data_IF_084899033476
#
_entry.id   IF_084899033476
#
_cell.length_a   1.000
_cell.length_b   1.000
_cell.length_c   1.000
_cell.angle_alpha   90.00
_cell.angle_beta   90.00
_cell.angle_gamma   90.00
#
_symmetry.space_group_name_H-M   'P 1'
#
loop_
_entity.id
_entity.type
_entity.pdbx_description
1 polymer ?
#
# COMPACT_ATOMS: atom_id res chain seq x y z
N UNK A 1 -53.52 -5.83 17.50
CA UNK A 1 -53.03 -4.94 18.46
C UNK A 1 -51.66 -5.23 18.92
N UNK A 2 -50.44 -4.39 18.72
CA UNK A 2 -50.23 -3.21 18.33
C UNK A 2 -49.20 -2.93 17.28
N UNK A 3 -49.55 -2.62 15.85
CA UNK A 3 -48.76 -1.20 15.35
C UNK A 3 -47.89 -0.77 15.25
N UNK A 4 -47.12 -1.04 14.22
CA UNK A 4 -46.02 -0.33 13.71
C UNK A 4 -46.40 1.41 13.22
N UNK A 5 -44.92 2.35 13.54
CA UNK A 5 -45.39 3.79 13.00
C UNK A 5 -44.60 3.43 11.29
N UNK A 6 -45.34 3.70 10.49
CA UNK A 6 -44.72 3.63 9.12
C UNK A 6 -44.21 5.17 9.28
N UNK A 7 -43.12 6.07 8.22
CA UNK A 7 -43.03 7.35 7.59
C UNK A 7 -42.46 8.07 8.06
N UNK A 8 -41.35 8.82 7.37
CA UNK A 8 -41.23 9.89 6.87
C UNK A 8 -40.01 9.83 5.53
N UNK A 9 -40.29 10.69 4.55
CA UNK A 9 -39.23 10.57 3.66
C UNK A 9 -38.71 12.14 4.10
N UNK A 10 -37.43 12.48 3.87
CA UNK A 10 -37.13 14.31 3.98
C UNK A 10 -35.06 14.16 3.52
N UNK A 11 -35.18 14.05 2.06
CA UNK A 11 -33.93 14.79 1.20
C UNK A 11 -34.51 15.93 0.47
N UNK A 12 -34.04 17.33 1.07
CA UNK A 12 -33.59 18.31 -0.27
C UNK A 12 -32.06 18.12 -0.24
N UNK A 13 -32.08 17.98 -1.85
CA UNK A 13 -30.21 17.99 -2.31
C UNK A 13 -29.67 19.57 -2.16
N UNK A 14 -28.75 20.10 -1.43
CA UNK A 14 -27.94 21.21 -1.64
C UNK A 14 -27.69 21.14 -3.01
N UNK A 15 -27.72 22.40 -4.27
CA UNK A 15 -26.83 22.65 -4.70
C UNK A 15 -25.84 22.96 -4.45
N UNK A 16 -24.37 22.50 -5.47
CA UNK A 16 -22.83 23.67 -5.05
C UNK A 16 -23.11 24.43 -6.32
N UNK A 17 -22.79 25.25 -5.92
CA UNK A 17 -22.92 26.67 -6.75
C UNK A 17 -21.29 26.65 -6.20
N UNK A 18 -19.89 26.51 -7.74
CA UNK A 18 -18.59 26.90 -7.78
C UNK A 18 -18.64 27.72 -9.03
N UNK A 19 -18.91 29.31 -8.68
CA UNK A 19 -17.97 30.04 -9.03
C UNK A 19 -17.11 30.83 -8.59
N UNK A 20 -16.14 31.24 -9.08
CA UNK A 20 -14.62 32.13 -8.57
C UNK A 20 -13.12 31.50 -9.09
N UNK A 21 -12.83 31.15 -10.28
CA UNK A 21 -11.79 31.81 -11.04
C UNK A 21 -11.50 33.37 -10.74
N UNK A 22 -10.45 33.32 -10.25
CA UNK A 22 -10.01 34.92 -10.60
C UNK A 22 -8.40 34.60 -9.58
N UNK A 23 -7.26 34.50 -10.31
CA UNK A 23 -6.38 35.27 -11.10
C UNK A 23 -5.06 35.86 -10.73
N UNK A 24 -3.84 35.25 -11.37
CA UNK A 24 -2.66 36.23 -11.39
C UNK A 24 -2.51 37.05 -10.34
N UNK A 25 -1.26 36.91 -9.80
CA UNK A 25 -0.11 38.05 -9.15
C UNK A 25 0.36 37.33 -8.20
N UNK A 26 2.24 36.79 -8.16
CA UNK A 26 3.03 37.93 -8.73
C UNK A 26 4.19 37.22 -8.95
N UNK A 27 4.90 37.99 -10.29
CA UNK A 27 6.45 37.63 -10.43
C UNK A 27 7.45 38.38 -9.43
N UNK A 28 8.53 38.60 -9.27
CA UNK A 28 10.01 39.11 -9.04
C UNK A 28 10.21 39.20 -7.74
N UNK A 29 11.25 39.14 -7.00
CA UNK A 29 12.97 39.62 -7.90
C UNK A 29 13.93 38.76 -7.24
N UNK A 30 14.59 38.34 -8.20
CA UNK A 30 16.14 37.68 -8.01
C UNK A 30 17.36 38.95 -7.92
N UNK A 31 17.58 39.16 -7.00
CA UNK A 31 19.13 40.42 -7.57
C UNK A 31 20.22 40.05 -8.04
N UNK A 32 20.83 40.04 -8.94
CA UNK A 32 22.01 39.96 -9.88
C UNK A 32 23.21 39.36 -9.56
N UNK A 33 24.12 38.33 -10.18
CA UNK A 33 24.96 38.00 -9.85
C UNK A 33 26.09 39.07 -10.62
N UNK A 34 27.21 39.46 -10.27
CA UNK A 34 28.56 40.10 -10.34
C UNK A 34 29.58 39.44 -10.87
N UNK A 35 29.85 39.58 -12.46
CA UNK A 35 30.97 39.09 -13.21
C UNK A 35 31.78 39.34 -12.98
N UNK A 36 32.97 38.25 -12.85
CA UNK A 36 34.34 38.88 -12.58
C UNK A 36 35.00 39.01 -14.13
N UNK A 37 35.44 40.25 -14.68
CA UNK A 37 36.28 40.13 -15.62
C UNK A 37 37.61 40.47 -15.49
N UNK A 38 38.88 39.83 -15.38
CA UNK A 38 40.29 39.91 -14.97
C UNK A 38 40.98 40.88 -16.55
N UNK A 39 41.97 41.66 -16.51
CA UNK A 39 43.20 41.77 -17.43
C UNK A 39 42.90 42.48 -18.22
N UNK A 40 44.02 43.36 -18.38
CA UNK A 40 44.90 43.67 -19.42
C UNK A 40 46.50 44.01 -18.54
N UNK A 41 47.43 44.14 -19.30
CA UNK A 41 48.40 44.34 -19.19
C UNK A 41 48.69 45.63 -20.32
N UNK A 42 49.52 46.88 -19.78
CA UNK A 42 51.01 46.73 -20.78
C UNK A 42 51.42 48.10 -19.88
N UNK A 43 52.84 48.20 -19.86
CA UNK A 43 53.74 49.13 -19.61
C UNK A 43 54.20 49.57 -21.42
N UNK A 44 55.01 50.48 -21.97
CA UNK A 44 56.50 50.41 -21.04
C UNK A 44 56.70 52.26 -21.19
N UNK A 45 57.27 52.58 -19.89
CA UNK A 45 59.10 53.20 -20.14
C UNK A 45 58.89 54.91 -20.37
N UNK A 46 59.80 55.62 -18.93
CA UNK A 46 60.99 56.36 -19.27
C UNK A 46 61.03 57.82 -18.49
N UNK A 47 62.19 57.71 -18.21
CA UNK A 47 62.48 59.03 -17.67
C UNK A 47 62.19 60.10 -16.85
N UNK A 48 62.41 60.58 -15.53
CA UNK A 48 63.59 61.51 -15.53
C UNK A 48 64.07 62.12 -13.86
N UNK A 49 65.34 61.73 -14.06
CA UNK A 49 66.16 62.71 -12.68
C UNK A 49 65.78 63.28 -11.86
N UNK A 50 66.19 63.29 -10.41
CA UNK A 50 66.40 63.89 -9.55
C UNK A 50 67.36 65.00 -9.18
N UNK A 51 67.00 65.64 -8.26
CA UNK A 51 66.90 65.54 -6.62
C UNK A 51 66.56 66.13 -5.61
N UNK A 52 65.79 66.30 -4.25
CA UNK A 52 66.70 66.95 -3.07
C UNK A 52 65.62 66.98 -1.94
N UNK A 53 65.60 66.59 -0.71
CA UNK A 53 65.49 67.16 0.66
C UNK A 53 64.21 66.33 1.77
N UNK A 54 64.86 66.11 2.73
CA UNK A 54 63.63 66.26 4.55
C UNK A 54 63.77 64.87 4.62
N UNK A 55 63.86 64.68 6.09
CA UNK A 55 63.42 64.01 6.64
C UNK A 55 62.22 62.75 7.34
N UNK A 56 62.84 61.65 7.64
CA UNK A 56 62.16 60.49 8.16
C UNK A 56 60.72 61.32 8.93
N UNK A 57 59.72 60.31 8.96
CA UNK A 57 58.90 59.65 10.20
C UNK A 57 58.78 58.17 9.55
N UNK A 58 59.39 56.80 10.16
CA UNK A 58 59.07 55.41 10.38
C UNK A 58 57.69 55.37 11.16
N UNK A 59 56.23 55.42 10.40
CA UNK A 59 55.04 54.53 10.33
C UNK A 59 54.08 54.06 9.91
N UNK A 60 54.16 53.11 8.73
CA UNK A 60 53.15 52.58 7.99
C UNK A 60 53.16 51.01 7.75
N UNK A 61 53.98 50.51 8.85
CA UNK A 61 53.40 48.89 8.99
C UNK A 61 52.42 48.95 9.75
N UNK A 62 51.42 50.11 10.59
CA UNK A 62 50.47 49.60 11.82
C UNK A 62 49.53 49.82 11.28
N UNK A 63 49.49 50.37 9.78
CA UNK A 63 47.35 50.49 9.32
C UNK A 63 47.64 49.23 8.51
N UNK A 64 48.30 48.69 7.54
CA UNK A 64 48.08 47.29 6.92
C UNK A 64 47.87 46.04 7.51
N UNK A 65 48.72 46.24 8.81
CA UNK A 65 48.21 45.12 10.23
C UNK A 65 47.22 45.32 10.48
N UNK A 66 46.62 46.68 10.42
CA UNK A 66 45.15 46.66 11.54
C UNK A 66 44.20 46.36 10.47
N UNK A 67 44.27 46.61 9.11
CA UNK A 67 43.36 45.97 7.98
C UNK A 67 43.10 44.52 7.43
N UNK A 68 44.30 43.94 8.28
CA UNK A 68 44.31 42.58 7.64
C UNK A 68 43.78 41.50 9.13
N UNK A 69 44.17 42.09 10.06
CA UNK A 69 43.12 41.93 11.34
C UNK A 69 42.24 41.85 11.76
N UNK A 70 41.59 43.21 11.21
CA UNK A 70 40.18 43.33 11.06
C UNK A 70 39.38 42.54 10.23
N UNK A 71 39.77 42.39 8.81
CA UNK A 71 39.15 41.13 7.92
C UNK A 71 39.36 39.87 8.70
N UNK A 72 40.34 39.77 9.17
CA UNK A 72 40.62 38.13 9.85
C UNK A 72 39.73 38.09 11.18
N UNK A 73 39.02 39.21 12.05
CA UNK A 73 38.24 38.98 13.04
C UNK A 73 36.92 39.01 12.39
N UNK A 74 36.61 39.42 11.24
CA UNK A 74 35.61 39.98 10.40
C UNK A 74 34.94 38.35 10.16
N UNK A 75 35.87 37.52 8.96
CA UNK A 75 36.22 36.24 8.75
C UNK A 75 35.99 35.73 10.01
N UNK A 76 36.72 35.97 11.40
CA UNK A 76 36.08 34.44 12.15
C UNK A 76 34.91 34.60 13.31
N UNK A 77 34.05 36.28 13.25
CA UNK A 77 32.81 36.64 13.42
C UNK A 77 31.82 35.62 12.88
N UNK A 78 32.17 35.58 11.58
CA UNK A 78 31.29 35.76 10.24
C UNK A 78 31.30 33.65 10.10
N UNK A 79 32.36 33.29 10.56
CA UNK A 79 32.66 32.12 10.41
C UNK A 79 31.65 31.41 12.16
N UNK A 80 31.97 32.03 12.75
CA UNK A 80 31.47 31.47 13.93
C UNK A 80 29.93 31.74 13.71
N UNK A 81 29.73 32.58 13.45
CA UNK A 81 27.55 33.15 13.08
C UNK A 81 27.30 31.66 12.49
N UNK A 82 28.16 31.90 11.23
CA UNK A 82 27.83 30.63 9.92
C UNK A 82 27.93 29.28 10.99
N UNK A 83 28.45 29.14 11.59
CA UNK A 83 29.12 27.63 12.22
C UNK A 83 28.21 27.46 13.41
N UNK A 84 27.05 28.52 14.01
CA UNK A 84 26.65 28.41 15.29
C UNK A 84 25.12 27.99 13.96
N UNK A 85 24.71 28.85 12.95
CA UNK A 85 23.42 28.18 12.69
C UNK A 85 23.08 27.07 12.13
N UNK A 86 25.00 26.64 11.20
CA UNK A 86 25.14 25.23 11.07
C UNK A 86 24.45 24.17 12.17
N UNK A 87 25.15 24.33 13.08
CA UNK A 87 24.76 23.39 14.73
C UNK A 87 23.33 23.02 14.56
N UNK A 88 22.48 24.79 14.76
CA UNK A 88 21.40 24.70 14.99
C UNK A 88 20.26 23.69 13.67
N UNK A 89 20.82 23.93 13.25
CA UNK A 89 20.82 22.89 11.92
C UNK A 89 20.91 21.38 11.76
N UNK A 90 21.98 20.93 12.88
CA UNK A 90 22.55 19.44 12.87
C UNK A 90 22.10 19.12 14.53
N UNK A 91 20.44 18.68 14.62
CA UNK A 91 19.90 18.34 15.62
C UNK A 91 19.58 16.69 15.12
N UNK A 92 19.02 16.37 16.25
CA UNK A 92 18.46 14.52 15.81
C UNK A 92 17.21 15.12 15.12
N UNK A 93 15.96 15.91 15.51
CA UNK A 93 15.18 16.46 14.90
C UNK A 93 14.97 17.10 13.51
N UNK A 94 15.79 17.41 13.38
CA UNK A 94 15.99 18.00 11.88
C UNK A 94 16.52 16.92 11.22
N UNK A 95 17.49 15.80 11.45
CA UNK A 95 17.22 14.60 10.57
C UNK A 95 16.33 13.79 10.48
N UNK A 96 15.07 14.04 11.64
CA UNK A 96 14.02 13.21 11.39
C UNK A 96 13.24 13.90 10.57
N UNK A 97 12.87 15.20 10.80
CA UNK A 97 12.30 16.39 9.80
C UNK A 97 12.77 15.97 7.84
N UNK A 98 14.26 16.01 8.26
CA UNK A 98 14.78 15.87 6.53
C UNK A 98 13.82 14.53 5.83
N UNK A 99 13.61 13.75 6.53
CA UNK A 99 13.80 12.38 6.61
C UNK A 99 12.05 12.37 6.49
N UNK A 100 11.18 12.96 7.37
CA UNK A 100 9.97 12.91 6.85
C UNK A 100 9.34 14.00 5.71
N UNK A 101 9.99 14.93 5.38
CA UNK A 101 9.88 15.85 4.49
C UNK A 101 9.78 15.21 3.32
N UNK A 102 10.74 13.68 2.96
CA UNK A 102 10.99 12.97 1.44
C UNK A 102 9.83 12.65 1.74
N UNK A 103 8.92 11.73 3.22
CA UNK A 103 7.68 11.00 2.60
C UNK A 103 6.36 11.77 2.46
N UNK A 104 6.54 13.38 2.67
CA UNK A 104 5.15 14.23 2.89
C UNK A 104 5.30 14.82 1.45
N UNK A 105 6.35 14.86 0.64
CA UNK A 105 7.06 15.09 -1.12
C UNK A 105 6.12 14.65 -1.43
N UNK A 106 6.21 13.23 -1.12
CA UNK A 106 6.14 11.95 -2.10
C UNK A 106 7.87 10.97 -2.97
N UNK A 107 8.26 12.00 -2.14
CA UNK A 107 9.98 11.51 -2.59
C UNK A 107 10.66 10.25 -1.48
N UNK A 108 9.76 8.99 -2.12
CA UNK A 108 10.14 7.62 -0.97
C UNK A 108 11.24 7.04 -1.84
N UNK A 109 12.12 7.17 -2.67
CA UNK A 109 13.05 6.66 -3.05
C UNK A 109 14.06 7.33 -2.20
N UNK A 110 14.20 8.55 -2.37
CA UNK A 110 14.95 9.25 -1.18
C UNK A 110 15.02 9.04 -0.26
N UNK A 111 13.58 8.91 0.75
CA UNK A 111 13.28 8.64 1.73
C UNK A 111 13.81 6.97 2.17
N UNK A 112 13.40 5.98 1.35
CA UNK A 112 14.41 4.94 1.87
C UNK A 112 15.51 4.37 1.39
N UNK A 113 16.35 5.46 0.77
CA UNK A 113 17.46 5.56 0.63
C UNK A 113 18.45 6.15 1.63
N UNK A 114 17.58 6.77 2.72
CA UNK A 114 18.07 7.53 3.89
C UNK A 114 18.08 6.38 4.65
N UNK A 115 16.83 5.85 4.76
CA UNK A 115 16.33 4.59 6.05
C UNK A 115 15.91 3.42 5.62
N UNK A 116 17.04 2.22 5.50
CA UNK A 116 16.26 1.07 5.04
C UNK A 116 15.06 0.70 6.12
N UNK A 117 14.46 0.09 4.50
CA UNK A 117 12.59 -0.12 5.18
C UNK A 117 13.05 -2.02 5.30
N UNK A 118 12.44 -2.00 6.52
CA UNK A 118 12.50 -3.53 6.82
C UNK A 118 11.94 -4.31 6.01
N UNK A 119 12.62 -5.30 5.52
CA UNK A 119 12.35 -6.36 4.44
C UNK A 119 13.16 -7.17 3.76
N UNK A 120 13.01 -8.72 2.88
CA UNK A 120 13.85 -9.21 2.27
C UNK A 120 13.93 -8.79 0.96
N UNK A 121 14.93 -8.33 0.10
CA UNK A 121 14.91 -8.46 -1.22
C UNK A 121 14.93 -9.23 -1.91
N UNK A 122 14.97 -10.24 -1.48
CA UNK A 122 15.42 -11.90 -1.83
C UNK A 122 13.87 -12.12 -2.60
N UNK A 123 13.33 -12.14 -3.79
CA UNK A 123 12.71 -12.81 -4.63
C UNK A 123 13.05 -14.05 -4.72
N UNK A 124 12.37 -14.64 -3.98
CA UNK A 124 12.32 -16.39 -4.55
C UNK A 124 10.42 -17.10 -3.92
N UNK A 125 9.96 -17.01 -5.07
CA UNK A 125 8.49 -17.97 -5.09
C UNK A 125 9.64 -19.59 -4.65
N UNK A 126 9.89 -19.42 -3.09
CA UNK A 126 9.94 -21.04 -3.04
C UNK A 126 8.66 -21.57 -2.56
N UNK A 127 8.05 -22.58 -2.99
CA UNK A 127 7.05 -23.44 -2.84
C UNK A 127 7.11 -23.38 -1.36
N UNK A 128 5.55 -23.26 -0.78
CA UNK A 128 5.63 -23.13 0.91
C UNK A 128 6.23 -24.32 1.65
N UNK A 129 6.98 -24.10 2.56
CA UNK A 129 7.46 -25.58 3.26
C UNK A 129 6.06 -25.63 3.90
N UNK A 130 6.17 -26.97 3.91
CA UNK A 130 5.24 -27.57 4.77
C UNK A 130 5.27 -27.84 6.11
N UNK A 131 4.12 -27.52 6.83
CA UNK A 131 3.84 -26.97 8.14
C UNK A 131 5.28 -27.73 9.44
N UNK A 132 6.24 -26.94 9.75
CA UNK A 132 6.88 -27.76 10.87
C UNK A 132 8.48 -28.19 10.33
N UNK A 133 8.76 -26.90 9.50
CA UNK A 133 10.37 -26.30 9.33
C UNK A 133 10.96 -25.49 9.70
N UNK A 134 11.87 -25.49 10.54
CA UNK A 134 12.23 -24.06 11.27
C UNK A 134 14.04 -24.37 10.31
N UNK A 135 14.15 -22.97 9.84
CA UNK A 135 15.57 -22.55 9.02
C UNK A 135 16.26 -21.14 9.99
N UNK A 136 17.01 -21.23 10.80
CA UNK A 136 17.99 -20.37 11.11
C UNK A 136 18.44 -19.08 10.50
N UNK A 137 18.53 -17.92 11.32
CA UNK A 137 19.15 -16.54 10.60
C UNK A 137 18.24 -15.84 9.51
N UNK A 138 16.95 -15.51 10.54
CA UNK A 138 17.67 -13.72 9.94
C UNK A 138 16.98 -13.08 11.19
N UNK A 139 17.39 -11.55 10.59
CA UNK A 139 16.74 -10.43 12.12
C UNK A 139 14.76 -10.27 11.82
N UNK A 140 14.48 -11.19 12.98
CA UNK A 140 13.33 -11.34 13.59
C UNK A 140 12.94 -10.01 13.77
N UNK A 141 12.05 -9.16 12.83
CA UNK A 141 10.96 -8.77 13.67
C UNK A 141 9.72 -10.05 13.73
N UNK A 142 9.91 -10.02 15.21
CA UNK A 142 9.04 -10.92 15.62
C UNK A 142 7.56 -10.86 16.05
N UNK A 143 6.70 -10.95 14.10
CA UNK A 143 5.46 -11.02 14.38
C UNK A 143 4.71 -12.33 13.36
N UNK A 144 6.20 -13.19 13.07
CA UNK A 144 5.29 -13.91 12.28
C UNK A 144 5.15 -14.18 10.78
N UNK A 145 5.11 -12.88 10.27
CA UNK A 145 5.34 -12.63 8.81
C UNK A 145 6.32 -12.37 7.74
N UNK A 146 5.83 -12.46 6.85
CA UNK A 146 6.84 -12.32 5.67
C UNK A 146 6.82 -10.91 5.02
N UNK A 147 7.50 -10.52 4.76
CA UNK A 147 7.59 -8.64 4.07
C UNK A 147 7.95 -9.55 2.92
N UNK A 148 7.18 -8.70 2.09
CA UNK A 148 6.66 -8.16 0.65
C UNK A 148 6.97 -6.92 0.13
N UNK A 149 7.54 -6.75 -1.11
CA UNK A 149 7.24 -5.61 -2.32
C UNK A 149 7.79 -4.19 -2.41
N UNK A 150 9.27 -4.48 -2.14
CA UNK A 150 9.53 -3.28 -2.57
C UNK A 150 9.82 -2.27 -3.97
N UNK A 151 8.48 -2.78 -4.87
CA UNK A 151 7.90 -2.01 -5.84
C UNK A 151 7.11 -0.54 -5.84
N UNK A 152 6.09 -1.24 -4.78
CA UNK A 152 5.74 -0.01 -3.58
C UNK A 152 6.27 1.01 -3.44
N UNK A 153 7.87 0.43 -2.71
CA UNK A 153 8.11 1.95 -2.41
C UNK A 153 8.58 2.61 -3.53
N UNK A 154 7.97 2.66 -4.54
CA UNK A 154 8.76 3.99 -5.48
C UNK A 154 8.04 5.06 -5.66
N UNK A 155 8.47 6.32 -6.25
CA UNK A 155 8.23 6.91 -6.30
C UNK A 155 6.82 7.67 -7.24
N UNK A 156 6.52 6.26 -8.35
CA UNK A 156 5.69 6.43 -9.20
C UNK A 156 4.40 5.72 -8.54
N UNK A 157 5.16 4.47 -7.59
CA UNK A 157 3.74 4.00 -6.58
C UNK A 157 2.86 4.72 -5.93
N UNK A 158 3.51 5.91 -5.59
CA UNK A 158 3.01 6.62 -4.04
C UNK A 158 2.56 8.15 -5.28
N UNK A 159 2.98 8.29 -6.14
CA UNK A 159 2.07 9.19 -7.65
C UNK A 159 0.80 9.04 -7.21
N UNK A 160 0.05 10.23 -6.17
CA UNK A 160 -1.36 10.54 -6.25
C UNK A 160 -2.26 9.79 -5.18
N UNK A 161 -1.26 9.43 -4.30
CA UNK A 161 -1.33 8.89 -2.91
C UNK A 161 -1.34 9.96 -2.24
N UNK A 162 -2.29 10.19 -1.25
CA UNK A 162 -2.64 11.15 -0.52
C UNK A 162 -1.85 10.43 1.13
N UNK A 163 -0.82 11.54 0.54
CA UNK A 163 0.00 10.63 2.09
C UNK A 163 0.04 11.37 3.55
N UNK A 164 0.92 12.07 3.95
CA UNK A 164 0.86 12.48 5.33
C UNK A 164 1.12 13.73 5.38
N UNK A 165 0.71 14.66 6.47
CA UNK A 165 0.11 15.94 6.75
C UNK A 165 0.13 16.75 8.01
N UNK A 166 0.40 17.50 8.32
CA UNK A 166 0.37 18.50 9.63
C UNK A 166 1.47 17.96 10.53
N UNK A 167 2.49 17.45 9.89
CA UNK A 167 3.46 16.57 10.42
C UNK A 167 4.71 17.48 11.80
N UNK A 168 4.67 17.39 13.12
CA UNK A 168 4.89 17.47 13.85
C UNK A 168 6.26 17.02 14.78
N UNK A 169 7.14 17.00 14.73
CA UNK A 169 8.59 16.54 15.39
C UNK A 169 8.71 17.25 16.59
N UNK A 170 8.70 16.54 17.46
CA UNK A 170 8.79 16.93 19.28
C UNK A 170 10.12 16.89 19.30
N UNK A 171 10.52 18.34 20.08
CA UNK A 171 11.88 18.46 20.41
C UNK A 171 12.54 17.49 21.73
N UNK A 172 13.67 17.39 21.28
CA UNK A 172 14.08 16.64 22.87
C UNK A 172 14.39 18.07 24.11
N UNK A 173 13.81 16.98 25.00
CA UNK A 173 14.20 18.05 26.25
C UNK A 173 16.10 17.87 26.16
N UNK A 174 16.43 19.36 27.20
CA UNK A 174 17.45 19.80 27.33
C UNK A 174 18.61 19.07 27.63
N UNK A 175 19.54 18.27 27.27
CA UNK A 175 20.50 17.12 28.02
C UNK A 175 21.72 17.26 27.70
N UNK A 176 22.53 16.53 28.46
CA UNK A 176 23.56 15.74 28.12
C UNK A 176 23.86 15.58 26.58
N UNK A 177 25.00 16.04 25.48
CA UNK A 177 24.61 15.56 24.45
C UNK A 177 24.82 14.23 24.13
N UNK A 178 24.71 13.12 23.11
CA UNK A 178 24.49 12.02 23.45
C UNK A 178 25.82 11.77 22.79
N UNK A 179 26.79 10.68 23.38
CA UNK A 179 28.23 10.21 22.70
C UNK A 179 28.12 9.98 20.93
N UNK A 180 28.90 9.85 20.51
CA UNK A 180 28.79 9.01 19.06
C UNK A 180 28.54 7.32 19.58
N UNK A 181 27.76 7.42 18.45
CA UNK A 181 27.48 6.03 18.40
C UNK A 181 26.29 5.46 19.56
N UNK A 182 25.61 6.30 20.05
CA UNK A 182 24.31 6.57 21.10
C UNK A 182 23.40 6.66 20.58
N UNK A 183 22.09 6.42 20.80
CA UNK A 183 21.04 6.49 20.14
C UNK A 183 19.74 7.32 20.83
N UNK A 184 19.58 8.76 20.69
CA UNK A 184 17.70 8.72 21.00
C UNK A 184 16.54 8.73 20.16
N UNK A 185 16.01 8.82 21.00
CA UNK A 185 14.22 8.69 20.86
C UNK A 185 13.52 9.94 20.29
N UNK A 186 12.95 10.00 19.31
CA UNK A 186 12.55 11.69 18.35
C UNK A 186 10.84 11.13 18.17
N UNK A 187 9.99 11.83 19.14
CA UNK A 187 8.79 11.59 18.61
C UNK A 187 8.56 12.50 17.01
N UNK A 188 7.80 11.96 16.71
CA UNK A 188 6.98 12.07 15.04
C UNK A 188 5.16 12.21 15.01
N UNK A 189 4.42 13.70 15.14
CA UNK A 189 3.45 13.18 14.94
C UNK A 189 2.84 13.33 13.19
N UNK A 190 1.91 13.24 12.58
CA UNK A 190 1.36 13.79 11.27
C UNK A 190 -0.49 13.19 11.47
N UNK A 191 -0.52 13.39 10.35
CA UNK A 191 -2.38 13.52 10.38
C UNK A 191 -2.26 12.81 8.40
N UNK A 192 -2.96 11.70 8.61
CA UNK A 192 -3.40 10.72 7.62
C UNK A 192 -5.03 10.64 7.13
N UNK A 193 -5.23 11.82 6.10
CA UNK A 193 -6.97 11.88 6.16
C UNK A 193 -7.83 12.10 7.37
N UNK A 194 -7.62 13.23 8.28
CA UNK A 194 -8.09 13.33 9.28
C UNK A 194 -7.98 12.42 10.33
N UNK A 195 -7.00 11.38 10.38
CA UNK A 195 -6.57 10.79 11.14
C UNK A 195 -4.95 10.76 11.72
N UNK A 196 -4.78 11.51 12.97
CA UNK A 196 -3.62 11.95 13.57
C UNK A 196 -2.88 10.54 14.23
N UNK A 197 -1.96 10.47 14.17
CA UNK A 197 -0.58 9.37 14.52
C UNK A 197 0.71 10.09 15.02
N UNK A 198 0.73 8.75 15.39
CA UNK A 198 2.65 9.15 16.59
C UNK A 198 3.10 7.99 16.42
N UNK A 199 4.71 8.19 16.01
CA UNK A 199 5.70 7.17 16.18
C UNK A 199 6.75 7.64 16.46
N UNK A 200 7.48 6.82 17.05
CA UNK A 200 9.07 7.36 18.16
C UNK A 200 10.26 6.72 17.09
N UNK A 201 10.99 7.75 16.66
CA UNK A 201 12.08 7.21 15.92
C UNK A 201 13.34 6.88 16.75
N UNK A 202 14.07 6.10 16.36
CA UNK A 202 15.35 5.86 16.73
C UNK A 202 16.72 6.81 15.70
N UNK A 203 17.71 7.61 16.34
CA UNK A 203 18.31 8.54 16.03
C UNK A 203 19.67 8.42 16.23
N UNK A 204 20.76 8.14 15.59
CA UNK A 204 21.93 7.73 15.93
C UNK A 204 22.83 8.53 16.23
N UNK A 205 23.89 8.99 16.73
CA UNK A 205 24.62 10.50 17.20
C UNK A 205 25.98 9.83 16.20
N UNK A 206 25.99 10.03 14.75
CA UNK A 206 27.36 9.82 14.15
C UNK A 206 28.64 10.44 14.30
N UNK A 207 29.96 10.31 14.21
CA UNK A 207 30.60 11.44 13.99
C UNK A 207 31.21 12.56 13.45
N UNK A 208 31.68 13.53 13.96
CA UNK A 208 31.16 15.15 13.32
C UNK A 208 31.43 15.16 11.99
N UNK A 209 31.02 15.59 11.05
CA UNK A 209 31.05 15.60 9.16
C UNK A 209 31.97 16.78 9.56
N UNK A 210 32.41 17.90 10.41
CA UNK A 210 33.05 18.83 9.99
C UNK A 210 33.13 19.14 11.69
N UNK A 211 34.61 19.77 12.24
CA UNK A 211 34.56 19.93 13.71
C UNK A 211 33.54 20.55 14.98
N UNK A 212 33.31 19.78 15.87
CA UNK A 212 31.97 20.55 16.19
C UNK A 212 30.86 20.90 15.39
N UNK A 213 30.32 20.02 14.72
CA UNK A 213 29.13 19.95 13.62
C UNK A 213 28.83 18.89 14.01
N UNK A 214 27.72 18.55 15.02
CA UNK A 214 27.47 16.68 14.93
C UNK A 214 26.92 16.74 13.17
N UNK A 215 26.35 15.11 13.56
CA UNK A 215 25.18 14.13 12.50
C UNK A 215 25.23 13.42 12.84
N UNK A 216 23.62 13.07 12.59
CA UNK A 216 22.72 12.29 13.28
C UNK A 216 22.30 11.47 12.10
N UNK A 217 21.84 9.90 12.36
CA UNK A 217 21.25 9.21 11.03
C UNK A 217 20.12 8.45 11.87
N UNK A 218 18.64 9.06 11.24
CA UNK A 218 17.73 7.90 11.22
C UNK A 218 17.55 6.46 11.35
N UNK A 219 17.50 5.70 12.50
CA UNK A 219 17.59 4.20 12.31
C UNK A 219 16.62 3.56 11.73
N UNK A 220 15.11 3.93 11.94
CA UNK A 220 14.07 3.69 12.30
C UNK A 220 13.04 4.54 10.94
N UNK A 221 12.68 3.48 10.27
CA UNK A 221 11.48 3.95 8.96
C UNK A 221 10.20 3.91 9.42
N UNK A 222 9.46 5.28 8.92
CA UNK A 222 8.35 5.86 9.15
C UNK A 222 7.05 4.98 8.27
N UNK A 223 7.71 3.36 8.01
CA UNK A 223 6.65 2.33 7.37
C UNK A 223 6.16 1.77 7.99
N UNK A 224 4.71 0.94 7.60
CA UNK A 224 3.76 0.76 8.46
C UNK A 224 3.53 -0.93 8.40
N UNK A 225 3.53 -2.26 9.02
CA UNK A 225 3.31 -3.35 8.26
C UNK A 225 1.93 -3.11 7.32
N UNK A 226 1.74 -3.86 6.85
CA UNK A 226 0.05 -3.64 6.26
C UNK A 226 -0.17 -4.94 5.81
N UNK A 227 -1.58 -5.47 5.71
CA UNK A 227 -1.98 -6.99 5.90
C UNK A 227 -3.23 -6.81 5.02
N UNK A 228 -2.93 -6.96 4.04
CA UNK A 228 -4.58 -7.28 2.99
C UNK A 228 -4.81 -8.47 3.17
N UNK A 229 -5.80 -8.81 3.84
CA UNK A 229 -6.66 -10.20 3.80
C UNK A 229 -7.90 -10.38 2.83
N UNK A 230 -8.03 -12.01 2.31
CA UNK A 230 -9.15 -12.25 1.91
C UNK A 230 -9.29 -13.44 2.74
N UNK A 231 -10.84 -14.06 2.49
CA UNK A 231 -11.33 -15.61 2.91
C UNK A 231 -10.58 -16.40 2.46
N UNK A 232 -10.25 -16.85 0.91
CA UNK A 232 -9.29 -17.38 0.39
C UNK A 232 -8.22 -16.74 -0.33
N UNK A 233 -6.89 -16.63 -0.14
CA UNK A 233 -5.96 -15.63 0.03
C UNK A 233 -5.18 -16.33 -1.65
N UNK A 234 -5.02 -15.32 -2.36
CA UNK A 234 -4.56 -15.73 -3.88
C UNK A 234 -5.65 -16.39 -5.07
N UNK A 235 -6.94 -16.25 -4.73
CA UNK A 235 -8.41 -16.11 -5.21
C UNK A 235 -8.20 -15.06 -6.04
N UNK A 236 -8.07 -14.19 -7.41
CA UNK A 236 -7.58 -13.39 -8.58
C UNK A 236 -6.77 -12.56 -8.09
N UNK A 237 -6.68 -11.14 -8.87
CA UNK A 237 -5.48 -10.64 -8.55
C UNK A 237 -5.29 -9.13 -7.78
N UNK A 238 -5.09 -9.02 -6.54
CA UNK A 238 -5.10 -7.88 -5.34
C UNK A 238 -3.46 -6.94 -5.57
N UNK A 239 -4.46 -5.67 -6.43
CA UNK A 239 -3.00 -4.52 -6.53
C UNK A 239 -3.74 -3.43 -5.15
N UNK A 240 -2.61 -2.88 -4.84
CA UNK A 240 -2.90 -2.13 -3.89
C UNK A 240 -1.86 -0.44 -4.63
N UNK A 241 -2.65 0.69 -5.01
CA UNK A 241 -1.92 1.25 -5.76
C UNK A 241 -1.67 1.09 -7.29
N UNK A 242 -2.30 -0.05 -7.63
CA UNK A 242 -1.72 -0.28 -8.97
C UNK A 242 -1.09 -1.36 -9.18
N UNK A 243 -0.11 -1.79 -8.09
CA UNK A 243 1.20 -2.73 -7.85
C UNK A 243 0.38 -3.99 -7.35
N UNK A 244 0.97 -5.25 -8.02
CA UNK A 244 -0.03 -6.73 -7.43
C UNK A 244 0.79 -6.78 -6.25
N UNK A 245 -0.35 -6.79 -4.76
CA UNK A 245 0.48 -7.38 -3.59
C UNK A 245 -0.23 -8.75 -3.04
N UNK A 246 0.69 -9.18 -2.35
CA UNK A 246 0.28 -10.45 -2.04
C UNK A 246 -0.75 -10.69 -0.81
N UNK A 247 -1.52 -11.22 -0.86
CA UNK A 247 -2.77 -11.52 0.61
C UNK A 247 -2.28 -12.63 1.23
N UNK A 248 -3.19 -12.39 2.50
CA UNK A 248 -3.25 -12.97 3.55
C UNK A 248 -4.16 -13.70 3.80
N UNK A 249 -4.62 -14.68 4.47
CA UNK A 249 -5.78 -15.71 4.72
C UNK A 249 -6.03 -15.60 6.39
N UNK A 250 -6.76 -16.29 6.65
CA UNK A 250 -6.91 -16.15 8.19
C UNK A 250 -6.15 -16.94 8.86
N UNK A 251 -4.77 -15.75 9.71
CA UNK A 251 -4.35 -17.03 10.73
C UNK A 251 -4.46 -18.09 11.62
N UNK A 252 -6.06 -17.94 11.87
CA UNK A 252 -6.39 -19.33 13.03
C UNK A 252 -6.74 -20.31 12.26
N UNK A 253 -6.51 -20.58 10.94
CA UNK A 253 -6.68 -22.23 10.15
C UNK A 253 -5.59 -21.97 9.44
N UNK A 254 -3.87 -21.32 9.85
CA UNK A 254 -2.79 -21.62 9.48
C UNK A 254 -2.22 -20.89 8.61
N UNK A 255 -3.03 -19.96 7.90
CA UNK A 255 -2.02 -19.32 6.54
C UNK A 255 -1.07 -18.35 7.39
N UNK A 256 -0.52 -18.28 6.15
CA UNK A 256 0.83 -17.33 6.79
C UNK A 256 0.78 -16.03 6.34
N UNK A 257 0.89 -15.24 7.26
CA UNK A 257 0.54 -13.71 7.00
C UNK A 257 1.93 -12.78 6.30
N UNK A 258 1.41 -12.29 5.08
CA UNK A 258 2.23 -11.27 4.62
C UNK A 258 2.25 -9.86 4.59
N UNK A 259 2.80 -9.11 5.09
CA UNK A 259 3.13 -7.58 5.45
C UNK A 259 3.60 -7.27 4.33
N UNK A 260 3.26 -6.07 4.00
CA UNK A 260 3.57 -5.20 2.78
C UNK A 260 4.08 -3.78 3.75
N UNK A 261 5.76 -3.62 3.68
CA UNK A 261 6.11 -2.07 4.45
C UNK A 261 5.70 -0.94 3.64
N UNK A 262 4.28 -0.24 4.00
CA UNK A 262 3.79 1.20 3.12
C UNK A 262 4.22 1.83 4.22
N UNK A 263 5.44 3.49 3.31
CA UNK A 263 4.90 4.78 3.77
C UNK A 263 3.33 5.13 4.81
N UNK A 264 2.92 5.99 5.93
CA UNK A 264 1.46 6.17 5.87
C UNK A 264 1.14 7.00 4.89
N UNK A 265 0.08 6.83 4.58
CA UNK A 265 -0.71 7.41 3.40
C UNK A 265 -2.23 7.07 2.94
N UNK A 266 -2.99 7.11 1.72
CA UNK A 266 -3.86 6.09 1.93
C UNK A 266 -4.33 5.81 0.13
N UNK A 267 -4.06 4.49 0.56
CA UNK A 267 -4.02 3.88 -0.90
C UNK A 267 -5.41 2.93 -1.22
N UNK A 268 -5.33 2.99 -2.40
CA UNK A 268 -6.84 2.30 -3.32
C UNK A 268 -6.26 0.83 -3.42
N UNK A 269 -7.23 -0.10 -2.84
CA UNK A 269 -6.71 -1.46 -2.98
C UNK A 269 -7.86 -1.85 -3.54
N UNK A 270 -7.40 -2.38 -4.78
CA UNK A 270 -8.28 -3.24 -6.14
C UNK A 270 -8.28 -4.51 -5.96
N UNK A 271 -9.22 -5.28 -6.90
CA UNK A 271 -9.42 -6.26 -7.29
C UNK A 271 -9.62 -6.45 -8.39
N UNK A 272 -8.85 -7.54 -9.55
CA UNK A 272 -9.33 -8.13 -10.53
C UNK A 272 -9.42 -9.50 -9.92
N UNK A 273 -10.71 -9.69 -10.55
CA UNK A 273 -11.87 -11.00 -10.57
C UNK A 273 -11.96 -11.50 -12.42
N UNK A 274 -11.77 -10.64 -13.27
CA UNK A 274 -12.35 -10.82 -13.99
C UNK A 274 -13.58 -10.82 -14.22
N UNK A 275 -14.50 -11.35 -14.94
CA UNK A 275 -15.87 -11.33 -15.61
C UNK A 275 -16.74 -12.15 -14.13
N UNK A 276 -16.05 -13.27 -13.74
CA UNK A 276 -16.77 -14.10 -12.63
C UNK A 276 -16.54 -13.54 -11.59
N UNK A 277 -16.16 -12.77 -10.56
CA UNK A 277 -15.63 -12.48 -9.36
C UNK A 277 -15.43 -10.91 -9.24
N UNK A 278 -15.60 -9.99 -7.94
CA UNK A 278 -15.44 -9.03 -7.88
C UNK A 278 -15.54 -8.73 -6.14
N UNK A 279 -14.89 -7.72 -6.10
CA UNK A 279 -14.74 -7.34 -4.83
C UNK A 279 -15.24 -5.59 -5.25
N UNK A 280 -15.34 -5.22 -3.60
CA UNK A 280 -15.66 -3.72 -3.42
C UNK A 280 -14.15 -3.26 -3.30
N UNK A 281 -13.93 -1.59 -4.58
CA UNK A 281 -12.87 -1.09 -4.13
C UNK A 281 -12.83 -0.47 -3.01
N UNK A 282 -11.68 -0.65 -1.85
CA UNK A 282 -11.34 -0.19 -0.71
C UNK A 282 -10.54 0.83 -0.46
N UNK A 283 -10.54 1.79 0.40
CA UNK A 283 -9.53 2.86 0.27
C UNK A 283 -8.66 2.44 1.69
N UNK A 284 -7.41 2.12 1.61
CA UNK A 284 -6.34 1.70 2.90
C UNK A 284 -5.79 2.85 3.34
N UNK A 285 -6.16 3.16 4.43
CA UNK A 285 -5.27 4.29 5.32
C UNK A 285 -4.42 3.47 6.26
N UNK A 286 -3.23 3.63 5.62
CA UNK A 286 -1.96 3.24 6.72
C UNK A 286 -1.39 4.20 7.48
N UNK A 287 -0.98 4.13 8.92
CA UNK A 287 -1.03 5.11 9.82
C UNK A 287 -0.39 4.16 11.37
N UNK A 288 0.42 4.40 12.07
CA UNK A 288 0.42 4.26 13.09
C UNK A 288 -0.55 4.71 14.21
N UNK A 289 -0.34 4.11 15.47
CA UNK A 289 -1.82 4.53 16.02
C UNK A 289 -1.52 6.12 16.47
N UNK A 290 -2.76 6.43 17.42
CA UNK A 290 -2.46 7.72 17.95
C UNK A 290 -1.65 7.90 19.20
N UNK A 291 -1.04 7.04 19.83
CA UNK A 291 -0.50 6.85 21.08
C UNK A 291 1.10 6.77 20.46
N UNK A 292 2.12 7.53 20.83
CA UNK A 292 2.96 7.38 20.59
C UNK A 292 3.93 6.27 20.64
N UNK A 293 4.69 5.22 19.92
CA UNK A 293 5.00 3.68 20.00
C UNK A 293 5.91 3.94 19.32
N UNK A 294 6.64 3.29 19.49
CA UNK A 294 8.25 2.91 18.87
C UNK A 294 7.80 2.27 17.25
N UNK A 295 8.84 2.43 16.28
CA UNK A 295 8.38 2.55 14.79
C UNK A 295 8.61 0.06 14.96
N UNK A 296 9.46 0.37 15.20
CA UNK A 296 9.11 -1.23 15.97
C UNK A 296 7.83 -2.15 16.49
N UNK A 297 7.40 -1.33 17.07
CA UNK A 297 6.10 -2.09 17.81
C UNK A 297 5.03 -1.18 16.99
N UNK A 298 5.30 -0.52 16.03
CA UNK A 298 3.73 -0.40 15.36
C UNK A 298 2.83 -1.53 14.80
N UNK A 299 1.64 -1.41 15.01
CA UNK A 299 0.64 -2.97 15.20
C UNK A 299 0.42 -2.86 13.17
N UNK A 300 0.44 -3.97 12.82
CA UNK A 300 -0.01 -3.95 11.70
C UNK A 300 -1.92 -3.24 11.49
N UNK A 301 -1.41 -2.29 10.24
CA UNK A 301 -2.65 -2.02 9.51
C UNK A 301 -3.30 -3.64 8.30
N UNK A 302 -4.52 -3.55 9.26
CA UNK A 302 -5.22 -4.65 8.17
C UNK A 302 -6.46 -4.28 7.27
N UNK A 303 -6.25 -4.78 6.47
CA UNK A 303 -7.56 -4.06 5.20
C UNK A 303 -8.23 -5.90 5.33
N UNK A 304 -9.48 -5.85 5.23
CA UNK A 304 -10.44 -7.12 4.33
C UNK A 304 -10.63 -6.97 3.34
N UNK A 305 -10.89 -7.83 2.29
CA UNK A 305 -11.17 -7.66 0.56
C UNK A 305 -12.26 -8.61 1.17
N UNK A 306 -13.75 -8.31 0.80
CA UNK A 306 -14.49 -9.62 0.54
C UNK A 306 -15.05 -9.84 -0.76
N UNK A 307 -14.39 -11.09 -1.66
CA UNK A 307 -14.54 -11.23 -3.01
C UNK A 307 -16.13 -12.25 -2.96
N UNK A 308 -16.44 -11.85 -3.98
CA UNK A 308 -17.84 -12.23 -4.05
C UNK A 308 -18.07 -12.40 -5.57
N UNK A 309 -19.11 -14.14 -5.98
CA UNK A 309 -19.01 -13.91 -7.35
C UNK A 309 -20.23 -12.89 -8.21
N UNK A 310 -20.30 -12.28 -9.38
CA UNK A 310 -20.50 -11.06 -9.86
C UNK A 310 -21.75 -12.21 -10.67
N UNK A 311 -22.35 -11.07 -10.90
CA UNK A 311 -23.98 -11.69 -11.85
C UNK A 311 -23.51 -12.61 -13.05
N UNK A 312 -22.23 -12.29 -13.84
CA UNK A 312 -21.76 -13.30 -15.13
C UNK A 312 -21.92 -14.41 -14.34
N UNK A 313 -21.34 -14.78 -13.38
CA UNK A 313 -21.07 -16.10 -11.96
C UNK A 313 -22.46 -16.61 -12.06
N UNK A 314 -23.19 -15.99 -11.52
CA UNK A 314 -24.72 -16.77 -11.48
C UNK A 314 -25.30 -16.97 -12.80
N UNK A 315 -25.21 -16.50 -13.64
CA UNK A 315 -26.08 -16.86 -15.12
C UNK A 315 -25.37 -18.24 -16.04
N UNK A 316 -24.04 -17.90 -15.77
CA UNK A 316 -23.32 -19.08 -16.25
C UNK A 316 -23.80 -20.44 -15.25
N UNK A 317 -23.58 -20.02 -14.03
CA UNK A 317 -24.15 -21.41 -13.30
C UNK A 317 -25.18 -21.76 -13.84
N UNK A 318 -26.60 -20.88 -13.89
CA UNK A 318 -27.72 -21.59 -14.26
C UNK A 318 -28.27 -21.87 -15.53
N UNK A 319 -27.19 -21.28 -16.69
CA UNK A 319 -26.98 -21.66 -18.37
C UNK A 319 -26.28 -23.32 -17.66
N UNK A 320 -25.14 -23.77 -17.01
CA UNK A 320 -24.59 -24.99 -17.29
C UNK A 320 -25.82 -25.91 -16.42
N UNK A 321 -26.68 -25.32 -15.52
CA UNK A 321 -27.38 -26.49 -14.70
C UNK A 321 -28.64 -26.35 -15.95
N UNK A 322 -28.82 -25.68 -17.01
CA UNK A 322 -30.09 -26.05 -17.78
C UNK A 322 -29.32 -27.01 -18.72
N UNK A 323 -28.57 -26.68 -18.85
CA UNK A 323 -28.31 -27.39 -20.26
C UNK A 323 -27.91 -28.75 -19.93
N UNK A 324 -27.32 -29.14 -18.30
CA UNK A 324 -27.65 -30.48 -18.01
C UNK A 324 -28.82 -30.97 -17.79
N UNK A 325 -29.99 -30.26 -17.56
CA UNK A 325 -31.29 -31.12 -17.63
C UNK A 325 -31.70 -31.12 -18.75
N UNK A 326 -31.38 -30.38 -19.82
CA UNK A 326 -32.11 -30.59 -21.14
C UNK A 326 -31.06 -31.35 -21.46
N UNK A 327 -29.80 -31.98 -21.26
CA UNK A 327 -29.46 -32.92 -21.85
C UNK A 327 -29.93 -34.60 -21.35
N UNK A 328 -30.48 -34.63 -19.82
CA UNK A 328 -31.09 -35.35 -18.94
C UNK A 328 -32.55 -35.57 -19.89
N UNK A 329 -33.27 -34.89 -20.03
CA UNK A 329 -34.08 -35.05 -21.06
C UNK A 329 -34.19 -35.04 -22.07
N UNK A 330 -33.21 -35.06 -22.83
CA UNK A 330 -32.78 -35.61 -24.57
C UNK A 330 -32.69 -37.41 -24.13
N UNK A 331 -32.22 -37.63 -23.39
CA UNK A 331 -32.15 -39.19 -23.04
C UNK A 331 -30.95 -39.75 -23.49
N UNK A 332 -29.75 -40.62 -23.22
CA UNK A 332 -28.99 -41.55 -23.51
C UNK A 332 -29.14 -41.72 -25.06
N UNK A 333 -28.05 -41.31 -26.04
CA UNK A 333 -26.41 -41.21 -25.66
C UNK A 333 -26.49 -39.82 -25.19
N UNK A 334 -27.25 -38.83 -24.91
CA UNK A 334 -26.74 -37.62 -24.81
C UNK A 334 -26.11 -37.21 -23.55
N UNK A 335 -26.58 -37.57 -22.19
CA UNK A 335 -25.66 -37.87 -21.02
C UNK A 335 -25.85 -39.57 -19.97
N UNK A 336 -24.96 -40.14 -19.56
CA UNK A 336 -25.22 -41.03 -18.46
C UNK A 336 -26.33 -40.37 -17.78
N UNK A 337 -27.65 -42.05 -17.75
CA UNK A 337 -28.63 -41.57 -16.51
C UNK A 337 -28.53 -41.73 -15.70
N UNK A 338 -27.67 -42.32 -15.48
CA UNK A 338 -27.00 -42.47 -13.56
C UNK A 338 -26.39 -41.43 -12.81
N UNK A 339 -26.24 -40.14 -13.87
CA UNK A 339 -26.05 -38.74 -13.45
C UNK A 339 -26.79 -37.82 -13.16
N UNK A 340 -27.69 -37.81 -13.77
CA UNK A 340 -29.25 -37.36 -13.80
C UNK A 340 -29.55 -37.30 -12.72
N UNK A 341 -30.54 -35.89 -12.16
CA UNK A 341 -31.23 -36.45 -11.06
C UNK A 341 -32.65 -37.30 -11.04
N UNK A 342 -32.73 -37.94 -9.65
CA UNK A 342 -33.54 -38.59 -9.50
C UNK A 342 -34.83 -39.04 -10.23
N UNK A 343 -35.69 -37.85 -9.91
CA UNK A 343 -36.53 -37.75 -11.04
C UNK A 343 -36.64 -38.25 -12.41
N UNK A 344 -35.37 -37.85 -12.96
CA UNK A 344 -35.23 -37.84 -14.48
C UNK A 344 -34.97 -39.72 -14.57
N UNK A 345 -34.18 -40.25 -13.53
CA UNK A 345 -33.60 -41.48 -13.13
C UNK A 345 -35.26 -42.49 -13.02
N UNK A 346 -36.39 -42.09 -12.49
CA UNK A 346 -37.68 -42.58 -12.15
C UNK A 346 -38.18 -42.78 -13.06
N UNK A 347 -38.77 -41.54 -13.63
CA UNK A 347 -39.03 -41.41 -15.15
C UNK A 347 -38.85 -42.49 -16.16
N UNK A 348 -37.31 -42.33 -16.35
CA UNK A 348 -36.54 -43.32 -17.37
C UNK A 348 -37.13 -45.11 -17.16
N UNK A 349 -37.25 -45.28 -16.02
CA UNK A 349 -37.28 -46.47 -15.41
C UNK A 349 -39.36 -46.93 -15.47
N UNK A 350 -39.31 -45.87 -15.15
CA UNK A 350 -41.04 -45.94 -15.34
C UNK A 350 -41.60 -45.64 -17.07
N UNK A 351 -41.09 -44.99 -17.91
CA UNK A 351 -41.26 -44.90 -19.07
C UNK A 351 -42.56 -43.64 -19.15
N UNK A 352 -42.49 -43.00 -18.12
CA UNK A 352 -42.85 -41.18 -17.75
C UNK A 352 -42.16 -40.58 -18.30
N UNK A 353 -42.95 -39.08 -19.04
CA UNK A 353 -42.50 -37.73 -19.37
C UNK A 353 -41.78 -37.07 -18.01
N UNK A 354 -40.46 -37.03 -17.56
CA UNK A 354 -40.17 -35.79 -17.02
C UNK A 354 -40.13 -34.38 -18.21
N UNK A 355 -40.55 -33.83 -17.51
CA UNK A 355 -40.08 -32.41 -17.93
C UNK A 355 -39.77 -31.32 -16.91
N UNK A 356 -38.91 -30.62 -17.22
CA UNK A 356 -38.48 -29.51 -16.17
C UNK A 356 -39.70 -28.46 -16.47
N UNK A 357 -40.16 -27.82 -15.43
CA UNK A 357 -40.96 -26.58 -15.40
C UNK A 357 -40.67 -26.25 -14.39
N UNK A 358 -40.79 -24.89 -14.59
CA UNK A 358 -40.04 -23.43 -14.10
C UNK A 358 -38.67 -23.41 -13.42
N UNK A 359 -37.97 -22.27 -13.70
CA UNK A 359 -36.84 -21.73 -12.83
C UNK A 359 -36.56 -22.25 -11.92
N UNK A 360 -35.46 -22.12 -11.68
CA UNK A 360 -34.76 -22.52 -10.21
C UNK A 360 -35.07 -21.42 -9.22
N UNK A 361 -35.54 -22.63 -8.06
CA UNK A 361 -36.08 -21.74 -7.32
C UNK A 361 -34.83 -20.91 -6.16
N UNK A 362 -33.95 -21.78 -5.67
CA UNK A 362 -32.84 -20.88 -5.32
C UNK A 362 -31.60 -21.23 -6.02
N UNK A 363 -30.47 -20.11 -5.95
CA UNK A 363 -29.43 -20.45 -6.20
C UNK A 363 -28.09 -20.01 -4.98
N UNK A 364 -27.23 -20.21 -4.90
CA UNK A 364 -26.12 -19.86 -4.13
C UNK A 364 -25.21 -20.04 -4.50
N UNK A 365 -24.15 -19.34 -4.19
CA UNK A 365 -22.34 -19.73 -4.31
C UNK A 365 -21.46 -19.81 -3.91
N UNK A 366 -20.62 -20.05 -3.72
CA UNK A 366 -19.46 -19.58 -2.59
C UNK A 366 -17.90 -19.62 -3.49
N UNK A 367 -16.94 -18.76 -3.40
CA UNK A 367 -15.68 -19.01 -3.63
C UNK A 367 -15.21 -19.57 -2.93
N UNK A 368 -14.36 -20.61 -3.48
CA UNK A 368 -13.14 -21.32 -2.79
C UNK A 368 -11.84 -21.18 -3.31
N UNK A 369 -10.74 -21.43 -2.92
CA UNK A 369 -9.03 -21.77 -3.88
C UNK A 369 -8.94 -23.36 -3.76
N UNK A 370 -8.86 -23.76 -4.74
CA UNK A 370 -8.50 -25.06 -5.10
C UNK A 370 -6.55 -25.26 -5.17
N UNK A 371 -5.91 -26.16 -4.48
CA UNK A 371 -4.27 -25.57 -4.80
C UNK A 371 -3.90 -26.38 -6.24
N UNK A 372 -3.09 -25.50 -6.79
CA UNK A 372 -2.22 -26.43 -8.03
C UNK A 372 -1.00 -27.28 -7.83
N UNK A 373 -0.47 -27.79 -8.48
CA UNK A 373 0.76 -28.53 -8.45
C UNK A 373 1.71 -27.40 -8.26
N UNK A 374 1.98 -26.12 -8.84
CA UNK A 374 2.71 -25.20 -8.69
C UNK A 374 2.55 -24.25 -7.45
N UNK A 375 1.70 -24.42 -6.70
CA UNK A 375 1.22 -24.23 -5.10
C UNK A 375 0.50 -22.90 -5.46
N UNK A 376 0.30 -22.58 -6.69
CA UNK A 376 -0.96 -21.21 -6.85
C UNK A 376 -2.27 -21.94 -6.51
N UNK A 377 -3.12 -21.05 -5.95
CA UNK A 377 -4.80 -21.81 -6.10
C UNK A 377 -5.17 -21.23 -7.54
N UNK A 378 -6.04 -22.31 -7.72
CA UNK A 378 -7.35 -21.92 -8.80
C UNK A 378 -8.65 -21.06 -8.27
N UNK A 379 -9.02 -20.39 -8.63
CA UNK A 379 -10.51 -20.09 -8.21
C UNK A 379 -11.51 -20.86 -8.95
N UNK A 380 -12.33 -21.61 -7.52
CA UNK A 380 -13.87 -22.39 -7.90
C UNK A 380 -14.57 -21.69 -7.19
N UNK A 381 -15.94 -21.95 -8.07
CA UNK A 381 -16.77 -21.24 -7.49
C UNK A 381 -17.77 -22.24 -7.43
N UNK A 382 -18.45 -22.44 -6.11
CA UNK A 382 -19.34 -23.95 -5.69
C UNK A 382 -20.54 -23.34 -5.95
N UNK A 383 -21.63 -23.38 -7.08
CA UNK A 383 -22.59 -23.17 -6.91
C UNK A 383 -23.52 -24.32 -6.65
N UNK A 384 -24.84 -23.56 -6.06
CA UNK A 384 -25.72 -25.00 -5.49
C UNK A 384 -27.39 -23.82 -6.50
N UNK A 385 -27.69 -25.32 -6.63
CA UNK A 385 -29.05 -24.39 -7.73
C UNK A 385 -30.25 -25.40 -7.43
N UNK A 386 -31.46 -24.94 -6.51
CA UNK A 386 -31.80 -25.94 -6.36
C UNK A 386 -33.72 -25.64 -7.35
N UNK A 387 -34.47 -26.46 -8.10
CA UNK A 387 -35.43 -26.34 -9.00
C UNK A 387 -36.04 -27.57 -8.99
N UNK A 388 -37.75 -27.56 -9.53
CA UNK A 388 -38.50 -28.55 -9.12
C UNK A 388 -38.46 -29.30 -10.98
N UNK A 389 -38.38 -30.60 -11.10
CA UNK A 389 -39.53 -31.50 -12.34
C UNK A 389 -41.22 -31.72 -12.27
N UNK A 390 -41.73 -31.34 -13.34
CA UNK A 390 -42.45 -32.23 -13.51
C UNK A 390 -42.56 -33.46 -14.10
N UNK A 391 -43.30 -34.64 -13.57
CA UNK A 391 -43.22 -35.56 -13.87
C UNK A 391 -44.83 -35.99 -14.27
N UNK A 392 -45.11 -36.13 -15.78
CA UNK A 392 -46.03 -36.17 -15.84
C UNK A 392 -46.64 -37.89 -16.18
N UNK A 393 -47.65 -37.89 -15.23
CA UNK A 393 -47.97 -39.30 -15.35
C UNK A 393 -50.04 -39.30 -15.59
N UNK A 394 -50.38 -40.47 -15.92
CA UNK A 394 -51.92 -41.08 -16.61
C UNK A 394 -52.58 -40.33 -15.42
N UNK A 395 -52.01 -40.45 -14.20
CA UNK A 395 -53.22 -39.75 -13.19
C UNK A 395 -52.94 -38.60 -12.00
N UNK A 396 -51.89 -37.76 -13.38
CA UNK A 396 -51.71 -36.69 -13.22
C UNK A 396 -50.15 -35.86 -13.28
N UNK A 397 -49.40 -34.86 -13.11
CA UNK A 397 -48.20 -34.38 -13.02
C UNK A 397 -48.25 -34.46 -11.39
N UNK A 398 -46.61 -34.71 -10.87
CA UNK A 398 -46.06 -34.52 -10.01
C UNK A 398 -44.90 -33.95 -9.65
N UNK A 399 -44.64 -33.09 -8.82
CA UNK A 399 -43.55 -32.36 -8.81
C UNK A 399 -42.67 -32.74 -7.73
N UNK A 400 -41.41 -33.01 -8.44
CA UNK A 400 -40.17 -33.22 -7.46
C UNK A 400 -39.10 -32.24 -7.27
N UNK A 401 -38.65 -32.03 -6.44
CA UNK A 401 -37.54 -31.09 -6.17
C UNK A 401 -36.42 -31.44 -6.68
N UNK A 402 -35.04 -31.09 -7.30
CA UNK A 402 -33.87 -31.37 -7.28
C UNK A 402 -32.93 -30.63 -7.00
N UNK A 403 -31.64 -30.90 -6.77
CA UNK A 403 -30.55 -30.24 -6.35
C UNK A 403 -29.37 -30.35 -7.39
N UNK A 404 -28.81 -29.29 -7.65
CA UNK A 404 -27.27 -29.16 -8.71
C UNK A 404 -26.48 -28.46 -7.47
N UNK A 405 -25.32 -29.46 -8.08
CA UNK A 405 -24.12 -28.67 -7.76
C UNK A 405 -23.34 -28.49 -8.79
N UNK A 406 -23.22 -27.10 -9.32
CA UNK A 406 -22.29 -27.18 -10.61
C UNK A 406 -21.14 -26.31 -9.80
N UNK A 407 -19.98 -26.92 -9.82
CA UNK A 407 -18.30 -26.43 -9.87
C UNK A 407 -18.09 -25.26 -11.49
N UNK A 408 -18.04 -24.12 -11.06
CA UNK A 408 -17.02 -23.50 -12.45
C UNK A 408 -15.23 -23.20 -11.86
N UNK A 409 -14.69 -24.06 -12.63
CA UNK A 409 -13.50 -23.54 -12.35
C UNK A 409 -12.89 -22.58 -13.62
N UNK A 410 -12.44 -21.59 -12.66
CA UNK A 410 -11.58 -20.64 -13.49
C UNK A 410 -10.49 -20.40 -13.69
N UNK A 411 -9.75 -20.53 -14.93
CA UNK A 411 -8.71 -20.93 -15.43
C UNK A 411 -8.48 -19.53 -16.62
N UNK A 412 -7.08 -19.32 -17.15
CA UNK A 412 -6.59 -18.11 -17.84
C UNK A 412 -7.45 -19.11 -19.25
N UNK A 413 -7.66 -19.84 -19.51
CA UNK A 413 -8.45 -20.40 -20.77
C UNK A 413 -9.44 -20.03 -20.99
N UNK A 414 -9.95 -19.87 -20.05
CA UNK A 414 -11.72 -20.05 -20.00
C UNK A 414 -12.41 -20.72 -18.64
N UNK A 415 -13.40 -20.81 -18.94
CA UNK A 415 -14.38 -21.38 -17.60
C UNK A 415 -14.74 -22.60 -18.06
N UNK A 416 -14.01 -23.54 -16.97
CA UNK A 416 -14.57 -25.28 -17.39
C UNK A 416 -15.61 -25.59 -16.22
N UNK A 417 -17.08 -26.37 -16.39
CA UNK A 417 -17.68 -26.34 -15.72
C UNK A 417 -18.20 -27.71 -15.18
N UNK A 418 -18.78 -28.32 -13.81
CA UNK A 418 -19.21 -29.82 -13.97
C UNK A 418 -20.15 -29.62 -13.03
N UNK A 419 -20.82 -29.73 -13.52
CA UNK A 419 -22.87 -30.13 -12.79
C UNK A 419 -22.36 -31.81 -12.60
N UNK A 420 -22.92 -31.76 -11.23
CA UNK A 420 -23.97 -32.70 -10.92
C UNK A 420 -25.20 -32.83 -9.71
N UNK A 421 -25.83 -33.74 -9.75
CA UNK A 421 -27.24 -34.14 -9.28
C UNK A 421 -26.97 -34.04 -7.61
N UNK A 422 -27.45 -33.54 -6.77
CA UNK A 422 -26.82 -33.83 -5.74
C UNK A 422 -27.88 -34.50 -4.90
N UNK A 423 -27.42 -35.41 -4.11
CA UNK A 423 -28.39 -36.66 -3.24
C UNK A 423 -29.77 -35.81 -2.63
N UNK A 424 -30.61 -36.02 -2.87
CA UNK A 424 -32.07 -35.55 -2.02
C UNK A 424 -31.76 -36.18 -0.75
N UNK A 425 -31.48 -35.22 0.35
CA UNK A 425 -31.69 -35.71 1.54
C UNK A 425 -33.00 -35.71 2.09
#
# INVERSE_FOLDING_TARGET
MAERPTGEPGEPASEFELEGADDDAWRAASPPVARVDGDDLDDPDDDDLSPAGGPRPHRTRRTVLGAVAALLALGVVSGVLVHGQERERRTPEAAVLDYVELIESGDVEAASALVPVPGDDEAVIAPLPPPGATTDRSVTVDLGQRLRNADLLTNDSYAGITGIEDVVVEPLAPGAAPAVGETVEVSVTYTVRDFPASTVLRVERLPDAFPALPAWRVLDSLTVPTIVRQDDPGVGTVEIAGVPAVTSGEPAIGYQEYATMLYPGVYPVTYDGHEYLSASELELRVAATREPVPAAGVTPTTAFLNVAPTGAAYDLTLERAREFLDACEARPPAVDIATCPQAYRDSYASGEEAIYVAGFTRSSMHVAGLPREDGSLQPVLNGFVEGTVVISTPDGGRNLAFNLVVVLTLDDDGVEAEVTAGSNG
#
